data_IF_915725322770
#
_entry.id   IF_915725322770
#
_cell.length_a   1.000
_cell.length_b   1.000
_cell.length_c   1.000
_cell.angle_alpha   90.00
_cell.angle_beta   90.00
_cell.angle_gamma   90.00
#
_symmetry.space_group_name_H-M   'P 1'
#
loop_
_entity.id
_entity.type
_entity.pdbx_description
1 polymer ?
#
# COMPACT_ATOMS: atom_id res chain seq x y z
N UNK A 1 -14.80 -15.96 -13.70
CA UNK A 1 -14.29 -17.01 -12.73
C UNK A 1 -14.42 -15.71 -11.09
N UNK A 2 -15.62 -16.53 -10.55
CA UNK A 2 -15.71 -16.14 -9.33
C UNK A 2 -14.48 -15.71 -8.70
N UNK A 3 -13.71 -16.23 -8.50
CA UNK A 3 -12.19 -15.73 -7.70
C UNK A 3 -11.57 -15.11 -8.57
N UNK A 4 -11.82 -14.85 -9.46
CA UNK A 4 -11.16 -13.41 -10.46
C UNK A 4 -11.76 -12.25 -10.08
N UNK A 5 -12.90 -12.10 -9.69
CA UNK A 5 -13.98 -11.14 -9.26
C UNK A 5 -13.16 -10.82 -7.52
N UNK A 6 -13.48 -12.39 -6.67
CA UNK A 6 -12.97 -11.75 -5.77
C UNK A 6 -11.71 -11.14 -5.41
N UNK A 7 -10.49 -11.52 -6.16
CA UNK A 7 -9.16 -10.71 -6.22
C UNK A 7 -9.05 -9.34 -6.20
N UNK A 8 -9.97 -9.30 -7.37
CA UNK A 8 -10.03 -7.83 -8.40
C UNK A 8 -10.72 -7.13 -7.08
N UNK A 9 -11.98 -7.29 -6.80
CA UNK A 9 -12.66 -6.53 -5.11
C UNK A 9 -11.69 -5.81 -4.23
N UNK A 10 -10.97 -7.19 -4.26
CA UNK A 10 -9.92 -6.80 -2.77
C UNK A 10 -8.95 -5.72 -3.42
N UNK A 11 -8.23 -6.18 -4.52
CA UNK A 11 -7.46 -4.62 -4.83
C UNK A 11 -7.41 -3.57 -4.84
N UNK A 12 -9.07 -3.53 -5.50
CA UNK A 12 -9.89 -1.95 -5.47
C UNK A 12 -9.95 -1.83 -4.10
N UNK A 13 -10.46 -1.88 -3.02
CA UNK A 13 -10.72 -2.00 -2.05
C UNK A 13 -10.00 -1.56 -1.00
N UNK A 14 -8.42 -1.92 -1.31
CA UNK A 14 -7.38 -1.72 -0.85
C UNK A 14 -7.11 0.33 -1.51
N UNK A 15 -7.05 0.40 -3.23
CA UNK A 15 -7.04 1.29 -3.94
C UNK A 15 -7.96 2.51 -3.41
N UNK A 16 -8.68 2.40 -3.17
CA UNK A 16 -10.23 3.00 -2.33
C UNK A 16 -9.54 3.50 -1.00
N UNK A 17 -9.54 2.73 -0.15
CA UNK A 17 -9.19 3.34 0.95
C UNK A 17 -7.77 3.99 0.93
N UNK A 18 -7.03 4.20 0.08
CA UNK A 18 -5.73 4.83 0.22
C UNK A 18 -6.11 6.35 -0.33
N UNK A 19 -7.28 6.01 -1.34
CA UNK A 19 -7.24 7.30 -2.12
C UNK A 19 -8.01 8.17 -0.76
N UNK A 20 -9.31 7.48 -0.14
CA UNK A 20 -9.95 7.86 1.31
C UNK A 20 -8.84 8.80 2.58
N UNK A 21 -8.14 8.07 2.38
CA UNK A 21 -6.94 8.56 3.15
C UNK A 21 -5.95 9.34 2.32
N UNK A 22 -6.13 10.14 1.32
CA UNK A 22 -5.31 10.74 0.54
C UNK A 22 -4.05 10.41 0.36
N UNK A 23 -3.82 8.98 0.21
CA UNK A 23 -2.52 8.44 0.03
C UNK A 23 -2.47 8.10 -1.79
N UNK A 24 -1.07 8.44 -1.97
CA UNK A 24 -1.32 7.55 -3.38
C UNK A 24 -0.86 6.38 -3.68
N UNK A 25 -1.97 5.75 -4.28
CA UNK A 25 -2.63 4.12 -4.34
C UNK A 25 -1.22 3.35 -4.70
N UNK A 26 -0.42 3.78 -5.88
CA UNK A 26 0.88 3.25 -6.49
C UNK A 26 1.56 2.98 -5.35
N UNK A 27 2.27 4.16 -5.20
CA UNK A 27 3.33 4.19 -3.83
C UNK A 27 3.02 3.56 -2.56
N UNK A 28 1.65 3.76 -1.88
CA UNK A 28 1.48 2.77 -0.91
C UNK A 28 1.41 1.39 -1.19
N UNK A 29 0.91 0.59 -2.32
CA UNK A 29 0.64 -0.92 -2.45
C UNK A 29 2.25 -1.22 -3.05
N UNK A 30 3.28 -0.67 -3.62
CA UNK A 30 4.29 -0.85 -3.94
C UNK A 30 5.24 -0.56 -3.01
N UNK A 31 5.32 -0.24 -1.82
CA UNK A 31 5.87 -0.20 -0.80
C UNK A 31 5.42 -0.92 0.60
N UNK A 32 4.14 -1.03 0.72
CA UNK A 32 3.49 -2.34 2.00
C UNK A 32 4.36 -3.39 1.72
N UNK A 33 4.11 -3.91 0.08
CA UNK A 33 4.26 -5.40 -0.71
C UNK A 33 6.07 -5.66 -0.56
N UNK A 34 6.69 -4.47 -0.53
CA UNK A 34 8.15 -4.87 -0.30
C UNK A 34 8.07 -4.47 1.21
N UNK A 35 7.30 -4.05 2.21
CA UNK A 35 7.86 -4.03 3.45
C UNK A 35 7.30 -5.30 4.13
N UNK A 36 5.92 -6.36 3.87
CA UNK A 36 5.79 -7.31 3.59
C UNK A 36 6.86 -8.77 3.34
N UNK A 37 7.58 -8.21 1.96
CA UNK A 37 8.14 -9.30 0.88
C UNK A 37 9.74 -9.17 1.72
N UNK A 38 9.65 -8.10 2.71
CA UNK A 38 11.37 -7.66 3.39
C UNK A 38 11.13 -8.42 5.07
N UNK A 39 9.88 -9.08 5.50
CA UNK A 39 9.83 -9.45 6.84
C UNK A 39 9.25 -8.50 7.63
N UNK A 40 8.26 -7.71 7.32
CA UNK A 40 7.90 -6.27 8.37
C UNK A 40 7.60 -6.91 9.64
N UNK A 41 7.82 -6.53 10.78
CA UNK A 41 7.56 -7.45 12.10
C UNK A 41 5.95 -6.96 12.11
N UNK A 42 5.45 -8.44 12.09
CA UNK A 42 3.69 -8.26 12.66
C UNK A 42 3.41 -7.69 13.57
N UNK A 43 4.17 -6.90 14.83
CA UNK A 43 3.91 -5.92 15.74
C UNK A 43 3.44 -4.90 15.31
N UNK A 44 3.98 -4.21 13.86
CA UNK A 44 3.94 -3.18 13.45
C UNK A 44 3.10 -2.89 12.02
N UNK A 45 2.47 -3.41 11.96
CA UNK A 45 1.29 -3.19 10.80
C UNK A 45 0.44 -2.02 10.92
N UNK A 46 0.36 -1.70 12.31
CA UNK A 46 -0.60 -0.32 12.47
C UNK A 46 0.13 0.92 11.30
N UNK A 47 1.61 0.71 11.35
CA UNK A 47 2.47 1.66 10.58
C UNK A 47 2.24 1.50 9.20
N UNK A 48 1.74 0.44 8.93
CA UNK A 48 1.34 0.50 7.25
C UNK A 48 -0.02 0.50 6.52
N UNK A 49 -0.70 1.07 7.97
CA UNK A 49 -2.07 1.25 7.64
C UNK A 49 -2.48 2.70 7.09
N UNK A 50 -3.26 2.79 6.26
CA UNK A 50 -3.33 3.96 4.98
C UNK A 50 -3.32 5.76 5.85
N UNK A 51 -3.92 5.17 6.75
CA UNK A 51 -3.96 6.71 8.02
C UNK A 51 -2.79 6.42 8.59
N UNK A 52 -1.61 6.14 8.76
CA UNK A 52 -0.16 5.65 9.23
C UNK A 52 1.00 5.88 8.59
N UNK A 53 0.75 5.12 7.05
CA UNK A 53 1.55 4.96 6.05
C UNK A 53 2.40 7.02 5.95
N UNK A 54 3.67 6.40 5.88
CA UNK A 54 4.23 7.91 5.09
C UNK A 54 5.33 7.02 4.06
N UNK A 55 5.47 7.43 3.06
CA UNK A 55 6.43 7.34 2.35
C UNK A 55 7.86 7.17 2.54
N UNK A 56 8.27 6.14 2.01
CA UNK A 56 10.02 6.51 2.01
C UNK A 56 10.29 7.58 1.63
N UNK A 57 11.35 8.64 1.71
CA UNK A 57 12.06 9.58 1.08
C UNK A 57 12.70 9.09 -0.06
N UNK A 58 12.93 7.81 -0.02
CA UNK A 58 14.22 7.27 -1.45
C UNK A 58 13.19 7.18 -2.18
N UNK A 59 11.65 6.64 -2.17
CA UNK A 59 10.49 6.37 -2.94
C UNK A 59 10.36 8.00 -3.37
N UNK A 60 10.09 8.93 -3.13
CA UNK A 60 9.74 10.25 -3.40
C UNK A 60 10.60 10.57 -4.43
N UNK A 61 11.88 10.89 -4.47
CA UNK A 61 13.07 11.38 -4.90
C UNK A 61 12.93 10.45 -6.09
N UNK A 62 13.13 9.14 -5.90
CA UNK A 62 12.89 8.31 -7.35
C UNK A 62 11.56 8.59 -8.63
N UNK A 63 10.89 8.63 -7.84
CA UNK A 63 9.41 9.24 -8.68
C UNK A 63 9.68 10.56 -9.27
N UNK A 64 10.45 11.77 -8.77
CA UNK A 64 10.11 13.21 -9.21
C UNK A 64 11.55 13.22 -10.20
N UNK A 65 12.23 12.73 -10.68
CA UNK A 65 13.54 12.39 -11.31
C UNK A 65 13.11 11.47 -12.52
#
# INVERSE_FOLDING_TARGET
>A
SKAGGERAAAIYSVIETAKLNGVEPQAYIADVIEKIASGWPAARWDELMPWNWQPDEQQQVAQAA
#
